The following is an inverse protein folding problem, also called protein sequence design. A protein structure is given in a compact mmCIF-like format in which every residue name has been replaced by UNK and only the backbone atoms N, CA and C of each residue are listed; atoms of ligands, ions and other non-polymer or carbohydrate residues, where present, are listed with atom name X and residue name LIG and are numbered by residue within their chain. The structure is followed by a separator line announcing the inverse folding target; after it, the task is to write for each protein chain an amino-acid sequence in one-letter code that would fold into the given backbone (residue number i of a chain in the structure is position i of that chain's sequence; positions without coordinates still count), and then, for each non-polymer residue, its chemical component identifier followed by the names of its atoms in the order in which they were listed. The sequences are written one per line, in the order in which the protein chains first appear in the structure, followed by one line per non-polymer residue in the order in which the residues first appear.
data_IF_257796969483
#
_entry.id   IF_257796969483
#
_cell.length_a   1.000
_cell.length_b   1.000
_cell.length_c   1.000
_cell.angle_alpha   90.00
_cell.angle_beta   90.00
_cell.angle_gamma   90.00
#
_symmetry.space_group_name_H-M   'P 1'
#
loop_
_entity.id
_entity.type
_entity.pdbx_description
1 polymer ?
#
# COMPACT_ATOMS: atom_id res chain seq x y z
N UNK A 1 -0.02 -20.24 12.50
CA UNK A 1 -0.80 -19.73 11.04
C UNK A 1 -1.00 -18.38 10.55
N UNK A 2 0.16 -17.68 9.40
CA UNK A 2 -0.48 -16.39 9.05
C UNK A 2 -1.15 -16.16 8.53
N UNK A 3 -2.17 -15.13 8.57
CA UNK A 3 -3.63 -14.69 7.74
C UNK A 3 -2.75 -13.75 6.87
N UNK A 4 -1.36 -13.38 6.86
CA UNK A 4 -1.01 -12.66 5.76
C UNK A 4 -0.33 -13.35 4.71
N UNK A 5 -0.20 -13.69 3.41
CA UNK A 5 0.82 -13.79 2.56
C UNK A 5 1.96 -13.05 2.46
N UNK A 6 3.16 -14.02 2.60
CA UNK A 6 4.49 -13.13 2.89
C UNK A 6 4.60 -12.12 1.88
N UNK A 7 3.88 -12.73 0.92
CA UNK A 7 4.78 -11.90 -0.35
C UNK A 7 3.95 -10.35 -0.64
N UNK A 8 2.74 -10.22 0.73
CA UNK A 8 2.31 -9.20 0.44
C UNK A 8 2.86 -7.81 1.50
N UNK A 9 3.63 -8.89 2.54
CA UNK A 9 4.76 -8.38 3.04
C UNK A 9 5.87 -7.24 2.43
N UNK A 10 6.44 -8.65 1.71
CA UNK A 10 7.86 -8.23 0.76
C UNK A 10 7.27 -6.81 -0.24
N UNK A 11 6.17 -7.14 -0.68
CA UNK A 11 5.70 -6.00 -1.63
C UNK A 11 6.14 -4.46 -1.11
N UNK A 12 5.73 -3.83 0.40
CA UNK A 12 6.14 -3.08 1.43
C UNK A 12 7.44 -2.34 1.61
N UNK A 13 7.79 -1.13 1.17
CA UNK A 13 8.95 -0.65 1.03
C UNK A 13 8.91 0.54 2.06
N UNK A 14 10.28 1.32 2.44
CA UNK A 14 10.39 1.93 2.96
C UNK A 14 10.56 3.62 2.10
N UNK A 15 10.36 4.76 2.26
CA UNK A 15 10.56 5.71 1.40
C UNK A 15 11.43 6.32 2.38
N UNK A 16 12.49 7.03 2.04
CA UNK A 16 13.54 8.05 2.76
C UNK A 16 14.39 9.06 2.37
N UNK A 17 14.86 9.63 2.68
CA UNK A 17 15.62 11.03 2.62
C UNK A 17 16.61 11.79 3.24
N UNK A 18 17.87 11.48 2.50
CA UNK A 18 19.01 12.19 2.61
C UNK A 18 18.82 13.54 3.52
N UNK A 19 18.98 13.36 4.72
CA UNK A 19 19.36 14.39 5.31
C UNK A 19 20.90 15.09 5.52
N UNK A 20 20.65 16.64 5.85
CA UNK A 20 22.14 17.30 6.22
C UNK A 20 23.71 16.63 6.51
N UNK A 21 23.02 15.77 7.41
CA UNK A 21 24.49 15.03 7.71
C UNK A 21 24.62 13.60 7.17
N UNK A 22 24.46 13.28 6.16
CA UNK A 22 24.71 12.53 5.16
C UNK A 22 23.78 11.09 6.09
N UNK A 23 22.36 10.92 6.62
CA UNK A 23 21.85 10.03 7.58
C UNK A 23 20.58 10.20 6.49
N UNK A 24 20.09 9.19 6.35
CA UNK A 24 18.92 8.67 5.83
C UNK A 24 17.59 8.50 6.71
N UNK A 25 16.75 9.25 6.51
CA UNK A 25 15.33 9.54 7.74
C UNK A 25 14.25 9.09 6.61
N UNK A 26 13.62 7.74 7.05
CA UNK A 26 12.41 7.43 6.61
C UNK A 26 11.44 8.37 6.77
N UNK A 27 10.69 8.71 5.36
CA UNK A 27 9.82 9.70 5.75
C UNK A 27 8.22 9.10 5.37
N UNK A 28 8.16 7.89 5.11
CA UNK A 28 7.21 7.48 4.40
C UNK A 28 7.19 5.74 4.04
N UNK A 29 6.07 5.32 3.53
CA UNK A 29 5.79 4.11 2.99
C UNK A 29 5.37 4.13 2.17
N UNK A 30 6.18 3.18 1.12
CA UNK A 30 5.34 2.64 -0.61
C UNK A 30 5.11 1.31 -0.61
N UNK A 31 4.18 0.96 -1.71
CA UNK A 31 4.11 -0.50 -1.71
C UNK A 31 4.45 -0.90 -3.56
N UNK A 32 4.77 -2.01 -3.58
CA UNK A 32 5.06 -1.98 -5.22
C UNK A 32 3.11 -3.14 -5.71
N UNK A 33 2.92 -2.47 -6.84
CA UNK A 33 1.92 -2.79 -7.52
C UNK A 33 2.49 -3.43 -8.98
N UNK A 34 1.97 -4.75 -9.58
CA UNK A 34 1.79 -4.92 -10.97
C UNK A 34 0.40 -5.32 -11.74
N UNK A 35 0.99 -4.53 -12.57
CA UNK A 35 -0.19 -4.22 -13.65
C UNK A 35 0.00 -5.41 -14.82
N UNK A 36 -1.01 -6.06 -15.54
CA UNK A 36 -0.92 -7.36 -15.81
C UNK A 36 -0.65 -6.81 -17.20
N UNK A 37 0.57 -6.75 -18.14
CA UNK A 37 0.19 -6.19 -19.65
C UNK A 37 -0.12 -7.45 -20.51
N UNK A 38 0.49 -8.54 -20.43
CA UNK A 38 0.34 -10.05 -21.23
C UNK A 38 0.28 -10.98 -20.85
N UNK A 39 -0.47 -12.04 -20.94
CA UNK A 39 -0.40 -13.54 -20.69
C UNK A 39 -0.16 -14.22 -21.94
N UNK A 40 0.83 -14.99 -21.98
CA UNK A 40 1.52 -15.77 -23.37
C UNK A 40 2.51 -17.06 -22.61
N UNK A 41 1.37 -17.99 -23.07
CA UNK A 41 2.03 -19.53 -22.98
C UNK A 41 1.62 -19.71 -21.06
N UNK A 42 1.04 -19.22 -20.77
CA UNK A 42 0.74 -19.41 -19.16
C UNK A 42 1.89 -18.55 -18.41
N UNK A 43 2.54 -17.52 -18.79
CA UNK A 43 3.67 -16.62 -18.13
C UNK A 43 2.53 -15.03 -18.37
N UNK A 44 2.93 -14.80 -17.09
CA UNK A 44 1.81 -13.63 -16.68
C UNK A 44 3.25 -12.12 -16.88
N UNK A 45 3.39 -11.21 -17.32
CA UNK A 45 4.30 -10.39 -17.71
C UNK A 45 3.43 -9.47 -16.78
N UNK A 46 4.27 -8.66 -16.11
CA UNK A 46 3.60 -7.31 -15.07
C UNK A 46 4.50 -6.17 -15.60
N UNK A 47 3.63 -5.07 -15.55
CA UNK A 47 4.59 -3.61 -15.67
C UNK A 47 4.84 -3.46 -13.74
N UNK A 48 5.67 -2.98 -13.52
CA UNK A 48 5.70 -2.93 -11.60
C UNK A 48 6.02 -1.47 -11.41
N UNK A 49 5.36 -1.08 -10.33
CA UNK A 49 4.76 0.51 -9.85
C UNK A 49 4.87 0.09 -8.62
N UNK A 50 5.71 1.45 -8.10
CA UNK A 50 5.37 2.29 -6.47
C UNK A 50 4.13 2.60 -6.26
N UNK A 51 3.68 2.71 -5.76
CA UNK A 51 2.55 3.54 -4.89
C UNK A 51 2.74 4.16 -3.24
N UNK A 52 2.83 5.49 -3.44
CA UNK A 52 2.99 6.31 -2.47
C UNK A 52 1.88 7.45 -2.46
N UNK A 53 1.56 7.93 -1.01
CA UNK A 53 1.41 9.35 -1.50
C UNK A 53 2.13 10.26 -2.06
N UNK A 54 0.76 11.39 -2.38
CA UNK A 54 2.02 12.36 -3.11
C UNK A 54 2.29 13.44 -2.02
N UNK A 55 2.10 13.38 -0.95
CA UNK A 55 2.66 14.77 0.49
C UNK A 55 4.12 13.73 0.82
N UNK A 56 4.30 12.50 0.78
CA UNK A 56 5.30 12.09 1.31
C UNK A 56 6.59 12.17 0.42
N UNK A 57 6.41 12.51 -1.22
CA UNK A 57 7.04 12.83 -1.82
C UNK A 57 7.51 14.41 -2.42
N UNK A 58 6.35 15.37 -2.03
CA UNK A 58 6.07 16.47 -2.68
C UNK A 58 7.77 17.36 -1.85
N UNK A 59 8.17 18.09 -3.01
CA UNK A 59 8.55 18.72 -3.05
C UNK A 59 10.20 18.40 -3.36
N UNK A 60 10.32 17.04 -3.35
CA UNK A 60 11.82 16.30 -3.14
C UNK A 60 12.11 15.95 -4.86
N UNK A 61 13.37 16.30 -4.81
CA UNK A 61 13.92 15.88 -6.30
C UNK A 61 14.31 14.30 -6.99
N UNK A 62 14.39 13.33 -5.55
CA UNK A 62 14.71 12.21 -5.21
C UNK A 62 14.47 11.60 -4.62
N UNK A 63 14.49 10.21 -4.31
CA UNK A 63 13.89 9.32 -2.53
C UNK A 63 14.97 8.03 -2.72
N UNK A 64 15.38 7.39 -1.38
CA UNK A 64 15.83 6.17 -1.49
C UNK A 64 14.16 5.34 -0.89
N UNK A 65 14.26 4.05 -1.89
CA UNK A 65 13.84 3.41 -1.33
C UNK A 65 14.38 1.89 -0.96
N UNK A 66 14.14 1.41 -0.17
CA UNK A 66 14.51 0.47 0.72
C UNK A 66 13.72 -0.81 0.46
N UNK A 67 14.88 -1.86 0.31
CA UNK A 67 14.95 -2.94 -0.34
C UNK A 67 15.57 -4.03 0.88
N UNK A 68 15.06 -5.56 1.33
CA UNK A 68 16.08 -6.17 1.89
C UNK A 68 16.56 -7.24 0.72
N UNK A 69 17.77 -7.79 0.87
CA UNK A 69 18.44 -8.87 0.11
C UNK A 69 18.30 -9.68 0.26
N UNK A 70 18.02 -10.69 -1.53
CA UNK A 70 16.84 -11.77 -1.30
C UNK A 70 18.52 -12.91 -1.00
N UNK A 71 17.90 -13.94 -0.03
CA UNK A 71 18.61 -14.94 0.95
C UNK A 71 19.66 -14.24 1.75
N UNK A 72 19.92 -12.49 2.31
CA UNK A 72 20.65 -12.17 3.14
C UNK A 72 20.33 -11.57 4.26
N UNK A 73 20.99 -10.69 4.90
CA UNK A 73 20.45 -10.25 6.29
C UNK A 73 20.60 -8.81 6.31
N UNK A 74 21.26 -8.50 4.85
CA UNK A 74 21.39 -6.92 4.55
C UNK A 74 19.71 -6.28 4.25
N UNK A 75 19.98 -4.90 4.09
CA UNK A 75 19.17 -4.25 3.07
C UNK A 75 19.90 -2.81 2.46
N UNK A 76 19.29 -2.71 1.18
CA UNK A 76 19.94 -1.61 0.79
C UNK A 76 19.17 -0.45 -0.08
N UNK A 77 19.01 0.63 -0.65
CA UNK A 77 18.54 1.65 -0.99
C UNK A 77 18.56 1.80 -2.43
N UNK A 78 17.29 1.63 -2.94
CA UNK A 78 17.44 2.02 -4.24
C UNK A 78 17.51 3.67 -4.63
N UNK A 79 17.94 4.31 -5.38
CA UNK A 79 17.71 5.62 -5.58
C UNK A 79 17.25 6.23 -6.53
N UNK A 80 15.99 6.57 -6.57
CA UNK A 80 14.90 6.87 -7.78
C UNK A 80 14.78 8.76 -7.73
N UNK A 81 14.81 8.86 -9.00
CA UNK A 81 14.52 10.39 -9.19
C UNK A 81 12.75 10.68 -9.47
N UNK A 82 12.85 11.68 -9.47
CA UNK A 82 11.39 12.33 -9.27
C UNK A 82 11.41 13.41 -10.41
N UNK A 83 12.12 14.11 -10.61
CA UNK A 83 12.17 14.75 -11.67
C UNK A 83 13.24 14.81 -12.50
N UNK A 84 13.38 15.58 -13.57
CA UNK A 84 14.91 15.59 -14.76
C UNK A 84 14.80 17.11 -14.78
N UNK A 85 14.63 17.68 -14.33
CA UNK A 85 14.50 19.21 -13.90
C UNK A 85 13.60 20.00 -14.91
N UNK A 86 12.56 19.72 -15.67
CA UNK A 86 12.08 20.07 -16.58
C UNK A 86 10.58 19.17 -16.00
N UNK A 87 10.56 17.78 -15.91
CA UNK A 87 9.32 17.08 -15.97
C UNK A 87 9.43 16.28 -14.68
N UNK A 88 7.86 15.77 -13.62
CA UNK A 88 8.08 15.07 -13.08
C UNK A 88 8.18 13.36 -13.38
N UNK A 89 8.78 12.87 -12.82
CA UNK A 89 9.16 10.92 -13.36
C UNK A 89 7.84 10.07 -13.24
N UNK A 90 6.90 10.90 -12.36
CA UNK A 90 5.51 9.83 -12.09
C UNK A 90 4.78 10.58 -12.33
N UNK A 91 3.57 9.76 -11.85
CA UNK A 91 2.09 9.85 -12.01
C UNK A 91 1.48 10.85 -10.90
N UNK A 92 0.77 11.88 -10.77
CA UNK A 92 -0.33 11.96 -9.63
C UNK A 92 -1.62 11.32 -10.27
N UNK A 93 -2.43 11.27 -9.09
CA UNK A 93 -3.73 11.14 -9.52
C UNK A 93 -4.54 12.99 -10.10
N UNK A 94 -5.34 12.51 -10.70
CA UNK A 94 -6.20 13.15 -11.92
C UNK A 94 -6.95 14.60 -10.66
N UNK A 95 -7.74 14.31 -9.68
CA UNK A 95 -8.31 14.79 -8.99
C UNK A 95 -7.19 14.83 -7.90
N UNK A 96 -7.10 16.33 -7.69
CA UNK A 96 -6.05 17.12 -6.55
C UNK A 96 -6.77 16.72 -5.11
N UNK A 97 -7.59 16.06 -4.45
CA UNK A 97 -7.72 15.82 -3.42
C UNK A 97 -7.14 14.01 -2.97
N UNK A 98 -7.08 13.55 -4.00
CA UNK A 98 -6.58 11.73 -4.08
C UNK A 98 -4.83 12.12 -4.06
N UNK A 99 -4.52 12.01 -2.70
CA UNK A 99 -3.23 11.64 -2.60
C UNK A 99 -1.85 10.55 -2.73
N UNK A 100 -2.18 10.36 -3.93
CA UNK A 100 -1.30 9.07 -4.15
C UNK A 100 -0.69 9.34 -5.54
N UNK A 101 0.43 8.76 -5.60
CA UNK A 101 1.25 8.75 -6.72
C UNK A 101 1.88 7.62 -7.39
N UNK A 102 1.81 7.10 -8.22
CA UNK A 102 2.70 5.85 -9.48
C UNK A 102 3.72 6.04 -9.71
N UNK A 103 4.68 5.60 -9.35
CA UNK A 103 6.63 5.75 -10.01
C UNK A 103 6.86 4.22 -10.86
N UNK A 104 6.72 4.28 -12.07
CA UNK A 104 7.61 3.64 -12.20
C UNK A 104 8.83 2.47 -12.08
N UNK A 105 8.93 1.76 -11.72
CA UNK A 105 10.41 0.70 -10.92
C UNK A 105 10.79 -0.25 -11.91
N UNK A 106 11.93 -0.04 -12.14
CA UNK A 106 12.95 -1.05 -13.08
C UNK A 106 12.93 -2.35 -12.28
N UNK A 107 12.36 -3.59 -12.64
CA UNK A 107 12.34 -4.72 -11.97
C UNK A 107 13.88 -5.66 -12.62
N UNK A 108 14.03 -5.27 -13.46
CA UNK A 108 15.72 -6.06 -14.31
C UNK A 108 16.84 -5.41 -13.21
N UNK A 109 16.30 -4.27 -13.10
CA UNK A 109 17.69 -3.29 -12.07
C UNK A 109 17.54 -4.44 -11.12
N UNK A 110 16.28 -3.92 -10.09
CA UNK A 110 16.13 -5.09 -8.78
C UNK A 110 16.78 -6.11 -8.71
N UNK A 111 16.28 -7.12 -9.68
CA UNK A 111 16.74 -8.55 -9.66
C UNK A 111 18.00 -8.25 -9.96
N UNK A 112 18.56 -7.40 -10.69
CA UNK A 112 20.54 -7.61 -10.62
C UNK A 112 21.14 -6.91 -9.34
N UNK A 113 20.51 -6.41 -8.39
CA UNK A 113 20.38 -6.31 -7.49
C UNK A 113 20.35 -7.01 -6.38
N UNK A 114 20.27 -8.50 -6.52
CA UNK A 114 19.40 -9.26 -6.13
C UNK A 114 18.43 -8.66 -4.89
N UNK A 115 17.84 -8.23 -5.18
CA UNK A 115 16.69 -7.18 -4.26
C UNK A 115 15.43 -8.77 -3.60
N UNK A 116 15.45 -8.47 -2.43
CA UNK A 116 13.93 -9.17 -1.81
C UNK A 116 12.57 -8.40 -2.06
N UNK A 117 11.76 -8.06 -3.05
CA UNK A 117 10.52 -8.21 -3.49
C UNK A 117 9.59 -8.51 -3.72
N UNK A 118 8.41 -8.50 -3.99
CA UNK A 118 7.09 -8.61 -4.29
C UNK A 118 6.01 -7.58 -4.59
N UNK A 119 4.69 -8.00 -5.08
CA UNK A 119 4.24 -6.85 -5.80
C UNK A 119 2.63 -7.68 -5.46
N UNK A 120 1.72 -6.84 -5.49
CA UNK A 120 0.13 -7.04 -5.26
C UNK A 120 -0.04 -6.81 -7.12
N UNK A 121 -0.35 -7.79 -7.66
CA UNK A 121 -1.32 -8.31 -8.68
C UNK A 121 -2.74 -7.26 -9.24
N UNK A 122 -2.46 -6.40 -9.68
CA UNK A 122 -3.84 -5.30 -9.29
C UNK A 122 -5.33 -6.44 -9.82
N UNK A 123 -4.59 -7.45 -11.10
CA UNK A 123 -6.02 -8.40 -11.46
C UNK A 123 -6.53 -9.14 -10.47
N UNK A 124 -5.41 -9.64 -10.10
CA UNK A 124 -5.98 -10.80 -8.73
C UNK A 124 -6.35 -10.17 -7.43
N UNK A 125 -5.53 -9.04 -6.87
CA UNK A 125 -5.36 -9.02 -5.44
C UNK A 125 -5.81 -7.37 -4.68
N UNK A 126 -6.55 -7.06 -5.79
CA UNK A 126 -7.18 -5.98 -5.50
C UNK A 126 -8.49 -6.04 -5.78
N UNK A 127 -9.37 -5.76 -4.47
CA UNK A 127 -10.26 -5.15 -4.48
C UNK A 127 -11.65 -3.81 -4.94
N UNK A 128 -11.59 -3.30 -5.80
CA UNK A 128 -12.17 -2.28 -6.23
C UNK A 128 -13.52 -2.23 -5.06
N UNK A 129 -13.89 -0.80 -4.84
CA UNK A 129 -15.43 -0.24 -4.60
C UNK A 129 -16.79 -1.84 -4.58
N UNK A 130 -16.44 -1.48 -5.73
CA UNK A 130 -17.48 -2.59 -6.50
C UNK A 130 -17.32 -4.02 -6.15
N UNK A 131 -15.84 -4.74 -6.68
CA UNK A 131 -15.76 -6.01 -5.79
C UNK A 131 -15.64 -6.27 -4.22
N UNK A 132 -15.52 -4.85 -3.41
CA UNK A 132 -15.73 -5.02 -1.93
C UNK A 132 -17.39 -4.61 -1.52
N UNK A 133 -18.16 -4.10 -2.06
CA UNK A 133 -19.68 -4.45 -2.05
C UNK A 133 -20.07 -5.50 -2.38
N UNK A 134 -19.73 -6.15 -3.69
CA UNK A 134 -20.32 -7.67 -4.38
C UNK A 134 -19.43 -8.46 -3.13
N UNK A 135 -18.45 -8.64 -2.43
CA UNK A 135 -18.05 -9.43 -1.70
C UNK A 135 -18.63 -9.38 -0.14
N UNK A 136 -19.60 -8.12 0.28
CA UNK A 136 -20.05 -8.32 1.52
C UNK A 136 -18.65 -7.51 2.68
N UNK A 137 -18.12 -6.73 1.99
CA UNK A 137 -17.23 -6.07 3.14
C UNK A 137 -17.53 -4.68 3.68
N UNK A 138 -17.70 -4.66 5.03
CA UNK A 138 -18.45 -3.64 5.50
C UNK A 138 -17.93 -2.80 6.93
N UNK A 139 -18.68 -2.14 7.93
CA UNK A 139 -18.34 -1.78 8.72
C UNK A 139 -17.69 -2.90 10.13
N UNK A 140 -16.58 -3.10 10.37
CA UNK A 140 -16.54 -4.43 11.51
C UNK A 140 -15.56 -5.46 11.17
N UNK A 141 -15.35 -5.47 10.01
CA UNK A 141 -14.44 -6.38 9.20
C UNK A 141 -12.71 -5.89 9.41
N UNK A 142 -12.49 -6.92 9.63
CA UNK A 142 -10.84 -6.44 10.17
C UNK A 142 -10.32 -6.19 8.67
N UNK A 143 -8.72 -5.65 9.19
CA UNK A 143 -7.72 -5.14 8.14
C UNK A 143 -6.79 -5.23 8.60
N UNK A 144 -5.97 -5.21 8.20
CA UNK A 144 -4.43 -5.39 8.03
C UNK A 144 -3.69 -3.98 7.70
N UNK A 145 -2.95 -2.89 7.99
CA UNK A 145 -2.14 -1.87 7.57
C UNK A 145 -0.95 -2.09 7.54
N UNK A 146 0.25 -1.95 6.82
CA UNK A 146 1.10 -2.69 6.83
C UNK A 146 2.18 -1.06 6.32
N UNK A 147 3.68 -0.87 7.30
CA UNK A 147 3.85 0.20 6.74
C UNK A 147 5.12 0.27 7.69
N UNK A 148 6.00 1.81 7.93
CA UNK A 148 7.17 1.82 8.63
C UNK A 148 7.24 3.37 9.93
N UNK A 149 6.11 3.19 10.59
CA UNK A 149 6.28 4.46 11.37
C UNK A 149 7.38 4.80 12.30
N UNK A 150 7.21 5.60 12.51
CA UNK A 150 8.28 6.06 13.84
C UNK A 150 9.35 6.47 13.14
N UNK A 151 9.96 6.22 12.21
CA UNK A 151 11.18 6.02 11.48
C UNK A 151 12.01 4.49 11.91
N UNK A 152 10.91 3.55 12.34
CA UNK A 152 11.37 2.10 12.28
C UNK A 152 11.73 1.35 11.33
N UNK A 153 11.36 1.96 9.85
CA UNK A 153 12.35 1.78 8.86
C UNK A 153 13.83 1.52 8.65
N UNK A 154 14.02 2.36 9.41
CA UNK A 154 15.75 2.29 9.53
C UNK A 154 16.39 1.97 10.54
N UNK A 155 16.39 0.70 9.96
CA UNK A 155 17.40 -0.69 10.56
C UNK A 155 17.85 -1.44 9.37
N UNK A 156 18.76 -2.50 9.46
CA UNK A 156 19.58 -3.21 8.29
C UNK A 156 18.31 -4.17 7.65
N UNK A 157 17.29 -4.36 8.34
CA UNK A 157 16.53 -5.13 7.74
C UNK A 157 15.19 -4.65 7.57
N UNK A 158 14.65 -4.54 6.45
CA UNK A 158 13.47 -3.50 6.04
C UNK A 158 12.09 -4.36 6.14
N UNK A 159 11.59 -4.35 7.33
CA UNK A 159 10.49 -5.33 7.40
C UNK A 159 9.36 -4.30 8.26
N UNK A 160 8.17 -4.01 7.36
CA UNK A 160 7.06 -3.36 8.00
C UNK A 160 6.86 -4.21 9.28
N UNK A 161 5.94 -3.12 9.81
CA UNK A 161 5.11 -3.12 10.86
C UNK A 161 3.68 -3.45 10.47
N UNK A 162 3.31 -4.66 11.04
CA UNK A 162 1.50 -5.08 10.66
C UNK A 162 1.05 -4.49 11.84
N UNK A 163 -0.37 -3.72 11.68
CA UNK A 163 -1.00 -3.39 12.64
C UNK A 163 -3.02 -3.97 11.79
N UNK A 164 -3.15 -4.76 13.34
CA UNK A 164 -4.81 -5.06 13.20
C UNK A 164 -5.39 -3.48 13.02
N UNK A 165 -6.85 -3.34 12.51
CA UNK A 165 -7.77 -2.74 12.66
C UNK A 165 -8.94 -3.03 11.90
N UNK A 166 -9.97 -2.11 11.88
CA UNK A 166 -11.36 -2.44 11.15
C UNK A 166 -11.68 -1.46 10.60
N UNK A 167 -12.58 -1.51 9.43
CA UNK A 167 -13.27 -0.92 8.89
C UNK A 167 -14.57 0.16 9.63
N UNK A 168 -14.03 1.18 9.61
CA UNK A 168 -15.29 1.89 10.90
C UNK A 168 -16.40 2.75 9.89
N UNK A 169 -16.37 2.91 8.62
CA UNK A 169 -16.93 3.55 7.69
C UNK A 169 -16.94 3.45 6.17
N UNK A 170 -17.30 2.46 5.79
CA UNK A 170 -17.44 2.45 4.32
C UNK A 170 -18.49 2.70 3.26
N UNK A 171 -19.57 2.29 3.92
CA UNK A 171 -21.31 2.36 3.51
C UNK A 171 -20.96 3.22 2.60
N UNK A 172 -20.79 4.63 3.07
CA UNK A 172 -21.03 5.82 2.09
C UNK A 172 -20.67 5.89 0.44
N UNK A 173 -19.29 4.94 0.52
CA UNK A 173 -18.69 4.39 -0.81
C UNK A 173 -19.86 4.04 -1.86
N UNK A 174 -20.25 3.18 -1.24
CA UNK A 174 -21.06 1.90 -1.67
C UNK A 174 -22.28 2.78 -2.12
N UNK A 175 -22.83 4.49 -2.00
CA UNK A 175 -24.05 4.86 -2.09
C UNK A 175 -23.25 5.69 -3.90
N UNK A 176 -24.04 5.50 -4.70
CA UNK A 176 -23.64 5.94 -6.22
C UNK A 176 -24.05 7.62 -5.88
N UNK A 177 -23.06 8.21 -6.94
CA UNK A 177 -22.83 9.60 -6.85
C UNK A 177 -22.64 10.24 -5.56
N UNK A 178 -22.50 9.40 -4.36
CA UNK A 178 -21.42 10.13 -2.77
C UNK A 178 -20.12 10.69 -3.45
N UNK A 179 -19.94 11.58 -2.88
CA UNK A 179 -18.98 12.56 -3.49
C UNK A 179 -17.47 12.20 -2.25
N UNK A 180 -17.88 11.32 -1.29
CA UNK A 180 -16.68 10.95 -0.86
C UNK A 180 -15.81 10.10 -1.37
N UNK A 181 -14.37 10.22 -1.02
CA UNK A 181 -13.11 10.34 -1.75
C UNK A 181 -12.49 8.82 -0.34
N UNK A 182 -12.59 8.47 0.37
CA UNK A 182 -12.55 7.55 1.49
C UNK A 182 -13.09 6.96 2.52
N UNK A 183 -12.38 5.78 2.58
CA UNK A 183 -13.36 4.70 3.90
C UNK A 183 -12.53 5.26 5.25
N UNK A 184 -13.40 5.01 5.86
CA UNK A 184 -12.61 5.10 7.88
C UNK A 184 -11.83 3.99 7.93
N UNK A 185 -10.59 3.89 8.87
CA UNK A 185 -10.33 2.53 9.39
C UNK A 185 -10.27 3.12 10.99
N UNK A 186 -10.66 1.87 11.98
CA UNK A 186 -10.05 2.45 13.40
C UNK A 186 -8.65 1.15 13.42
N UNK A 187 -7.70 2.29 13.10
CA UNK A 187 -5.95 1.86 12.81
C UNK A 187 -5.30 3.06 13.54
N UNK A 188 -4.39 3.06 14.18
CA UNK A 188 -3.51 4.04 15.09
C UNK A 188 -2.58 3.88 13.53
N UNK A 189 -2.35 5.30 13.25
CA UNK A 189 -1.55 5.69 12.25
C UNK A 189 -0.68 6.49 12.57
N UNK A 190 0.53 6.66 12.81
CA UNK A 190 1.83 7.54 12.66
C UNK A 190 2.42 8.18 11.58
N UNK A 191 3.26 9.28 11.71
CA UNK A 191 3.85 9.48 10.61
C UNK A 191 5.20 8.17 10.32
N UNK A 192 5.02 8.38 8.96
CA UNK A 192 5.76 6.68 8.28
C UNK A 192 5.07 6.08 7.97
N UNK A 193 4.02 5.88 8.38
CA UNK A 193 2.00 5.09 7.54
C UNK A 193 1.70 5.34 6.51
N UNK A 194 1.76 6.75 6.14
CA UNK A 194 1.18 6.74 4.86
C UNK A 194 1.70 6.81 3.99
N UNK A 195 1.36 6.04 2.72
CA UNK A 195 1.66 5.56 1.61
C UNK A 195 1.42 4.01 2.02
N UNK A 196 1.05 3.26 3.03
CA UNK A 196 1.15 2.08 3.46
C UNK A 196 0.06 1.29 2.79
N UNK A 197 -0.15 0.04 2.57
CA UNK A 197 -1.84 -0.58 2.42
C UNK A 197 -2.14 -1.05 2.97
N UNK A 198 -3.35 -1.37 2.69
CA UNK A 198 -4.64 -1.41 3.84
C UNK A 198 -5.13 -2.81 2.88
N UNK A 199 -5.36 -3.89 3.97
CA UNK A 199 -5.77 -5.38 3.14
C UNK A 199 -6.42 -5.68 4.00
N UNK A 200 -7.48 -6.26 3.26
CA UNK A 200 -8.78 -6.88 4.04
C UNK A 200 -8.16 -8.42 5.00
N UNK A 201 -7.95 -8.24 6.12
CA UNK A 201 -8.15 -9.92 7.18
C UNK A 201 -9.17 -10.56 6.39
N UNK A 202 -8.77 -12.16 6.00
CA UNK A 202 -9.61 -13.15 5.86
C UNK A 202 -9.99 -13.79 7.45
N UNK A 203 -11.89 -13.89 7.31
CA UNK A 203 -12.38 -14.26 8.33
C UNK A 203 -13.58 -15.30 7.78
N UNK A 204 -13.40 -16.38 8.07
CA UNK A 204 -13.96 -18.09 7.52
C UNK A 204 -15.40 -17.64 8.05
N UNK A 205 -15.20 -17.17 9.65
CA UNK A 205 -16.50 -17.35 10.67
C UNK A 205 -16.99 -16.23 10.07
N UNK A 206 -19.16 -16.31 9.43
CA UNK A 206 -19.63 -15.49 9.76
C UNK A 206 -20.67 -15.07 10.10
N UNK A 207 -21.75 -14.24 10.94
CA UNK A 207 -22.56 -14.18 11.33
C UNK A 207 -24.16 -14.36 10.72
N UNK A 208 -24.96 -14.19 10.78
CA UNK A 208 -26.20 -14.21 10.41
C UNK A 208 -26.62 -12.96 9.82
N UNK A 209 -26.43 -12.97 8.04
CA UNK A 209 -26.59 -11.41 7.51
C UNK A 209 -25.16 -10.85 6.94
N UNK A 210 -24.12 -11.79 7.30
CA UNK A 210 -23.01 -11.20 6.92
C UNK A 210 -22.06 -12.16 6.37
N UNK A 211 -21.57 -11.83 5.20
CA UNK A 211 -20.11 -12.74 4.31
C UNK A 211 -18.98 -13.01 4.97
N UNK A 212 -18.36 -14.04 5.07
CA UNK A 212 -16.88 -14.77 5.22
C UNK A 212 -16.08 -13.81 4.50
N UNK A 213 -15.02 -13.67 4.64
CA UNK A 213 -13.84 -13.18 3.56
C UNK A 213 -12.89 -14.07 3.25
N UNK A 214 -12.95 -14.95 2.47
CA UNK A 214 -12.30 -16.18 2.05
C UNK A 214 -10.34 -16.02 2.14
N UNK A 215 -10.39 -14.70 1.33
CA UNK A 215 -9.37 -14.37 0.59
C UNK A 215 -8.58 -12.74 1.35
N UNK A 216 -7.65 -13.07 1.60
CA UNK A 216 -7.00 -11.64 1.60
C UNK A 216 -6.71 -10.81 0.48
N UNK A 217 -7.05 -9.34 0.21
CA UNK A 217 -6.88 -8.67 -0.89
C UNK A 217 -6.58 -6.95 -0.45
N UNK A 218 -5.71 -6.44 -1.52
CA UNK A 218 -5.43 -4.92 -1.28
C UNK A 218 -6.68 -4.51 -1.63
N UNK A 219 -6.94 -3.30 -0.20
CA UNK A 219 -8.65 -2.64 -0.63
C UNK A 219 -8.14 -0.93 -0.33
N UNK A 220 -7.05 -0.64 -0.44
CA UNK A 220 -6.40 0.71 -0.40
C UNK A 220 -4.89 1.49 0.03
N UNK A 221 -5.18 2.20 0.57
CA UNK A 221 -3.42 2.99 0.49
C UNK A 221 -4.17 4.02 2.00
N UNK A 222 -3.15 3.83 2.90
CA UNK A 222 -3.40 4.94 4.21
C UNK A 222 -2.89 6.41 3.75
N UNK A 223 -3.94 7.13 3.63
CA UNK A 223 -3.89 8.76 3.58
C UNK A 223 -3.19 9.25 4.98
N UNK A 224 -4.20 9.74 5.92
CA UNK A 224 -4.07 10.27 7.05
C UNK A 224 -5.20 10.02 8.03
N UNK A 225 -4.18 9.85 9.45
CA UNK A 225 -5.17 9.80 10.25
C UNK A 225 -5.92 11.50 10.85
N UNK A 226 -7.16 11.02 11.39
CA UNK A 226 -7.94 12.29 11.44
C UNK A 226 -7.66 12.35 13.13
N UNK A 227 -7.65 13.74 13.33
CA UNK A 227 -6.74 14.24 14.94
C UNK A 227 -7.71 14.59 15.77
N UNK A 228 -7.80 14.70 16.78
CA UNK A 228 -8.70 14.93 18.09
C UNK A 228 -7.92 16.17 18.24
N UNK A 229 -8.51 17.17 18.06
CA UNK A 229 -8.26 18.67 18.83
C UNK A 229 -9.10 19.23 19.76
N UNK A 230 -8.10 19.67 20.73
CA UNK A 230 -8.59 20.39 22.18
C UNK A 230 -7.86 21.20 22.40
N UNK A 231 -8.32 22.63 22.12
CA UNK A 231 -7.80 24.11 22.47
C UNK A 231 -7.94 24.37 23.60
N UNK A 232 -7.10 24.69 24.28
CA UNK A 232 -6.57 25.18 25.40
C UNK A 232 -7.03 26.94 25.64
N UNK A 233 -7.74 26.98 26.36
CA UNK A 233 -8.22 28.53 26.36
C UNK A 233 -7.90 29.79 27.83
N UNK A 234 -7.71 30.68 27.65
CA UNK A 234 -6.98 31.32 28.60
C UNK A 234 -8.44 31.74 29.60
N UNK A 235 -8.57 31.51 31.02
CA UNK A 235 -9.39 31.54 31.83
C UNK A 235 -9.57 33.51 31.72
N UNK A 236 -8.56 34.06 31.59
CA UNK A 236 -8.65 35.42 31.95
C UNK A 236 -8.89 35.94 30.93
N UNK A 237 -8.50 35.89 29.41
CA UNK A 237 -8.57 36.25 27.97
C UNK A 237 -9.99 35.72 27.12
N UNK A 238 -10.00 34.72 27.70
CA UNK A 238 -10.83 34.11 26.61
C UNK A 238 -10.41 33.29 25.44
N UNK A 239 -9.17 33.58 25.44
CA UNK A 239 -8.04 33.64 23.77
C UNK A 239 -7.78 32.16 23.73
N UNK A 240 -8.12 31.70 22.59
CA UNK A 240 -6.92 29.92 22.84
C UNK A 240 -5.57 30.80 22.80
N UNK A 241 -4.70 29.68 23.67
CA UNK A 241 -3.71 29.67 24.10
C UNK A 241 -2.60 28.93 23.65
N UNK A 242 -3.59 27.70 23.41
CA UNK A 242 -2.49 26.65 22.17
C UNK A 242 -3.72 25.52 21.92
N UNK A 243 -3.57 25.11 20.87
CA UNK A 243 -4.22 23.92 20.70
C UNK A 243 -3.09 22.49 20.33
N UNK A 244 -3.87 21.54 21.11
CA UNK A 244 -3.38 20.36 21.46
C UNK A 244 -3.90 19.35 20.30
N UNK A 245 -3.25 18.35 19.85
CA UNK A 245 -3.37 17.82 18.73
C UNK A 245 -3.31 16.39 19.55
N UNK A 246 -4.20 15.21 19.50
CA UNK A 246 -4.27 13.84 19.40
C UNK A 246 -4.22 12.89 18.23
N UNK A 247 -3.98 11.70 18.24
CA UNK A 247 -4.70 10.48 17.76
C UNK A 247 -6.00 9.97 17.95
N UNK A 248 -6.69 10.14 17.43
CA UNK A 248 -8.12 9.78 17.42
C UNK A 248 -8.25 8.20 17.23
N UNK A 249 -7.17 7.29 16.57
CA UNK A 249 -7.00 6.07 16.23
C UNK A 249 -7.89 6.03 15.13
N UNK A 250 -8.77 6.74 14.15
CA UNK A 250 -9.20 7.02 12.83
C UNK A 250 -7.77 7.49 11.75
N UNK A 251 -8.16 6.92 10.77
CA UNK A 251 -7.43 6.64 10.12
C UNK A 251 -8.03 6.74 8.35
N UNK A 252 -8.46 7.76 7.45
CA UNK A 252 -8.77 7.67 5.90
C UNK A 252 -7.66 7.07 5.60
N UNK A 253 -8.90 6.45 4.21
CA UNK A 253 -8.32 5.16 3.03
C UNK A 253 -8.39 5.45 2.09
N UNK A 254 -7.44 6.14 1.40
CA UNK A 254 -8.14 6.05 -0.05
C UNK A 254 -8.27 4.68 -0.74
N UNK A 255 -9.62 4.40 -1.29
CA UNK A 255 -9.75 3.02 -1.79
C UNK A 255 -9.03 2.39 -3.24
N UNK A 256 -8.79 0.94 -3.22
CA UNK A 256 -7.83 1.19 -4.85
C UNK A 256 -8.00 1.34 -6.01
N UNK A 257 -9.02 1.97 -6.46
CA UNK A 257 -9.92 2.27 -7.48
C UNK A 257 -8.66 3.19 -7.67
N UNK A 258 -8.48 4.47 -7.04
CA UNK A 258 -7.39 5.64 -7.17
C UNK A 258 -6.30 5.22 -7.68
N UNK A 259 -5.55 3.56 -7.32
CA UNK A 259 -4.97 3.19 -7.60
C UNK A 259 -4.12 2.52 -8.76
N UNK A 260 -5.56 1.93 -9.23
CA UNK A 260 -5.88 2.06 -10.70
C UNK A 260 -5.70 2.50 -11.48
N UNK A 261 -6.66 4.01 -10.99
CA UNK A 261 -6.08 5.22 -12.21
C UNK A 261 -5.09 5.37 -12.15
N UNK A 262 -4.39 5.67 -11.14
CA UNK A 262 -3.14 6.21 -11.28
C UNK A 262 -1.92 5.36 -12.14
N UNK A 263 -2.32 3.82 -11.74
CA UNK A 263 -1.27 3.59 -12.39
C UNK A 263 -1.54 3.03 -14.09
N UNK A 264 -2.58 3.55 -14.18
CA UNK A 264 -3.12 4.11 -16.24
C UNK A 264 -2.58 4.79 -16.30
N UNK A 265 -2.39 6.26 -15.84
CA UNK A 265 -1.64 7.38 -15.89
C UNK A 265 -0.34 7.02 -16.25
N UNK A 266 0.32 6.51 -15.38
CA UNK A 266 1.38 6.40 -15.35
C UNK A 266 2.21 5.11 -16.64
N UNK A 267 1.31 4.53 -16.70
CA UNK A 267 1.54 3.68 -17.93
C UNK A 267 1.55 4.39 -19.20
N UNK A 268 0.68 5.24 -19.33
CA UNK A 268 0.40 6.23 -20.53
C UNK A 268 1.76 6.84 -20.53
N UNK A 269 1.99 7.56 -19.39
CA UNK A 269 3.19 8.71 -19.14
C UNK A 269 4.77 7.88 -20.01
N UNK A 270 4.57 6.32 -19.70
CA UNK A 270 5.79 5.94 -19.91
C UNK A 270 5.95 5.51 -21.62
N UNK A 271 4.20 5.22 -21.92
CA UNK A 271 4.44 4.44 -23.23
C UNK A 271 5.13 3.06 -23.45
N UNK A 272 4.11 2.67 -23.97
CA UNK A 272 4.66 1.03 -24.56
C UNK A 272 5.96 0.85 -24.98
N UNK A 273 6.34 1.86 -25.91
CA UNK A 273 7.78 1.31 -26.31
C UNK A 273 9.03 1.50 -25.03
N UNK A 274 8.68 1.83 -23.59
CA UNK A 274 9.49 2.30 -22.30
C UNK A 274 9.01 0.95 -21.23
N UNK A 275 7.84 -0.05 -21.23
CA UNK A 275 7.44 -0.73 -20.50
C UNK A 275 8.62 -2.06 -20.83
N UNK A 276 8.67 -2.41 -21.63
CA UNK A 276 9.76 -3.47 -21.66
C UNK A 276 11.11 -3.70 -20.61
N UNK A 277 11.06 -2.36 -20.24
CA UNK A 277 12.44 -2.41 -19.17
C UNK A 277 11.66 -2.34 -17.94
N UNK A 278 10.51 -2.89 -17.37
CA UNK A 278 9.85 -2.60 -16.21
C UNK A 278 9.16 -3.76 -16.18
N UNK A 279 8.85 -4.37 -17.01
CA UNK A 279 8.46 -6.15 -17.33
C UNK A 279 8.58 -6.88 -16.28
N UNK A 280 7.69 -8.01 -15.47
CA UNK A 280 8.47 -9.18 -14.83
C UNK A 280 7.97 -10.19 -15.47
N UNK A 281 7.85 -11.26 -15.62
CA UNK A 281 7.92 -12.26 -15.94
C UNK A 281 7.44 -13.30 -14.76
N UNK A 282 6.28 -13.71 -14.17
CA UNK A 282 5.84 -14.68 -13.22
C UNK A 282 5.11 -16.13 -14.11
N UNK A 283 5.55 -17.24 -13.76
CA UNK A 283 4.98 -18.47 -13.88
C UNK A 283 3.47 -18.50 -13.22
N UNK A 284 2.73 -18.74 -14.12
CA UNK A 284 1.59 -19.31 -13.46
C UNK A 284 1.30 -20.13 -12.40
N UNK A 285 1.09 -20.03 -11.15
CA UNK A 285 1.61 -20.92 -10.02
C UNK A 285 -0.33 -21.63 -10.24
N UNK A 286 0.20 -22.59 -10.03
CA UNK A 286 -0.87 -23.47 -10.14
C UNK A 286 -1.51 -23.94 -8.57
N UNK A 287 -2.94 -23.43 -8.47
CA UNK A 287 -3.04 -23.58 -6.98
C UNK A 287 -2.44 -25.11 -5.88
N UNK A 288 -1.50 -24.59 -4.87
CA UNK A 288 -1.48 -25.55 -3.98
C UNK A 288 -2.40 -25.78 -3.41
N UNK A 289 -3.13 -27.27 -4.24
CA UNK A 289 -4.11 -27.91 -3.97
C UNK A 289 -3.27 -28.93 -3.11
N UNK A 290 -3.36 -28.91 -1.42
CA UNK A 290 -3.42 -29.39 -0.58
C UNK A 290 -4.22 -30.23 -0.51
N UNK A 291 -4.73 -31.16 -0.82
CA UNK A 291 -5.40 -31.92 -0.74
C UNK A 291 -4.81 -32.83 0.86
N UNK A 292 -6.09 -33.06 2.03
CA UNK A 292 -5.60 -33.73 2.88
C UNK A 292 -5.56 -35.34 2.64
N UNK A 293 -4.58 -35.48 2.82
CA UNK A 293 -4.05 -37.10 3.07
C UNK A 293 -4.85 -37.54 3.74
N UNK A 294 -5.96 -38.68 2.83
CA UNK A 294 -6.64 -39.39 3.18
C UNK A 294 -5.69 -40.94 3.41
N UNK A 295 -5.59 -40.53 4.82
CA UNK A 295 -4.82 -42.02 5.69
C UNK A 295 -5.93 -43.27 5.36
N UNK A 296 -5.63 -44.37 4.62
CA UNK A 296 -5.89 -45.35 4.79
C UNK A 296 -5.71 -45.84 6.07
N UNK A 297 -6.98 -45.90 7.09
CA UNK A 297 -7.49 -46.98 8.20
C UNK A 297 -7.37 -47.99 7.12
N UNK A 298 -6.79 -49.17 6.97
CA UNK A 298 -7.37 -50.89 6.78
C UNK A 298 -6.93 -51.42 8.26
N UNK A 299 -7.39 -51.57 9.00
CA UNK A 299 -7.24 -52.90 9.94
C UNK A 299 -7.81 -52.31 11.86
#
# INVERSE_FOLDING_TARGET
MALIPNYFVESVVTISVMMNNNEKKCIGTGFLVGDLMETNNGLKKYGLYLITNKHVVKNLNEIYIGFNENGGTKSFDFLAKLNNGKNYLYSEHMNQQVDIIALSINASFLNNMNAKYHFFPLEKDAYTIAKMKSKGVFEGDLVYSLGYPLNLGNTSQKNPICRLGCISRISNLYIPGNPELNFLVDAQSFPGNSGGPVIIRPEILSVIGSKSQDQTALIGILHKYIPYTDPLISAQTGQTYSIMQENSGLTLVHPVDYILEVVELERNRVGDKNISKYEMVIPNEQPLINEPNQGNNQN
#
